data_IF_133148996738
#
_entry.id   IF_133148996738
#
_cell.length_a   1.000
_cell.length_b   1.000
_cell.length_c   1.000
_cell.angle_alpha   90.00
_cell.angle_beta   90.00
_cell.angle_gamma   90.00
#
_symmetry.space_group_name_H-M   'P 1'
#
loop_
_entity.id
_entity.type
_entity.pdbx_description
1 polymer ?
#
# COMPACT_ATOMS: atom_id res chain seq x y z
N UNK A 1 -25.34 -8.64 13.48
CA UNK A 1 -24.16 -8.04 14.65
C UNK A 1 -22.45 -8.33 14.33
N UNK A 2 -21.71 -7.72 14.28
CA UNK A 2 -20.52 -7.85 14.54
C UNK A 2 -19.34 -6.64 14.74
N UNK A 3 -19.16 -5.93 13.33
CA UNK A 3 -18.60 -4.73 13.24
C UNK A 3 -18.94 -3.47 14.06
N UNK A 4 -20.36 -3.47 13.89
CA UNK A 4 -21.41 -2.17 15.11
C UNK A 4 -21.06 -2.61 16.39
N UNK A 5 -21.09 -3.37 17.12
CA UNK A 5 -20.91 -3.81 18.62
C UNK A 5 -19.13 -3.57 18.63
N UNK A 6 -18.35 -4.47 17.99
CA UNK A 6 -17.17 -3.64 18.16
C UNK A 6 -16.40 -2.20 17.51
N UNK A 7 -17.53 -1.41 16.81
CA UNK A 7 -17.52 -0.09 17.26
C UNK A 7 -17.43 0.36 18.01
N UNK A 8 -18.24 0.35 18.99
CA UNK A 8 -18.79 0.72 20.64
C UNK A 8 -18.13 0.10 21.27
N UNK A 9 -17.46 -1.07 21.74
CA UNK A 9 -16.77 -1.34 22.74
C UNK A 9 -15.04 -0.60 22.75
N UNK A 10 -14.96 0.24 23.59
CA UNK A 10 -14.32 0.58 24.14
C UNK A 10 -13.28 0.08 24.88
N UNK A 11 -13.61 -0.60 25.51
CA UNK A 11 -12.40 -1.42 26.34
C UNK A 11 -11.75 -2.71 25.90
N UNK A 12 -12.30 -2.96 24.62
CA UNK A 12 -11.65 -4.31 23.97
C UNK A 12 -9.77 -3.63 23.53
N UNK A 13 -8.76 -4.25 23.98
CA UNK A 13 -7.38 -4.01 23.75
C UNK A 13 -6.94 -4.19 22.24
N UNK A 14 -7.90 -5.40 21.44
CA UNK A 14 -7.52 -5.27 20.03
C UNK A 14 -8.71 -5.33 19.11
N UNK A 15 -9.30 -4.28 19.97
CA UNK A 15 -10.57 -3.62 18.79
C UNK A 15 -9.36 -2.81 17.34
N UNK A 16 -8.93 -2.28 17.30
CA UNK A 16 -7.92 -1.53 16.12
C UNK A 16 -7.36 -2.37 15.21
N UNK A 17 -7.01 -3.87 15.80
CA UNK A 17 -5.78 -4.83 15.11
C UNK A 17 -7.13 -5.72 14.25
N UNK A 18 -8.28 -5.72 15.01
CA UNK A 18 -9.40 -6.72 14.55
C UNK A 18 -10.08 -5.81 13.62
N UNK A 19 -10.74 -4.64 13.74
CA UNK A 19 -10.54 -3.38 12.72
C UNK A 19 -9.71 -3.52 11.47
N UNK A 20 -8.38 -3.65 11.73
CA UNK A 20 -7.51 -3.80 10.38
C UNK A 20 -7.56 -5.03 9.84
N UNK A 21 -8.00 -6.10 10.42
CA UNK A 21 -8.19 -7.54 10.10
C UNK A 21 -9.74 -7.27 9.30
N UNK A 22 -10.82 -7.03 9.95
CA UNK A 22 -11.79 -6.48 9.07
C UNK A 22 -11.92 -5.62 7.70
N UNK A 23 -11.15 -4.65 8.02
CA UNK A 23 -11.37 -3.80 6.50
C UNK A 23 -9.97 -4.63 5.45
N UNK A 24 -8.62 -5.27 5.96
CA UNK A 24 -8.07 -6.13 5.12
C UNK A 24 -8.89 -7.41 4.60
N UNK A 25 -9.42 -8.18 4.81
CA UNK A 25 -10.35 -9.37 4.59
C UNK A 25 -11.31 -8.61 3.78
N UNK A 26 -12.27 -7.39 4.18
CA UNK A 26 -13.10 -6.91 2.95
C UNK A 26 -12.54 -6.27 1.74
N UNK A 27 -11.38 -5.78 2.21
CA UNK A 27 -10.36 -5.50 0.37
C UNK A 27 -9.98 -6.62 -0.26
N UNK A 28 -9.95 -7.52 0.64
CA UNK A 28 -9.69 -8.81 -0.02
C UNK A 28 -10.65 -9.23 -0.90
N UNK A 29 -11.74 -9.54 -0.52
CA UNK A 29 -12.76 -9.84 -0.68
C UNK A 29 -13.62 -9.05 -1.98
N UNK A 30 -13.48 -7.24 -1.77
CA UNK A 30 -13.60 -6.65 -3.32
C UNK A 30 -13.07 -7.13 -4.12
N UNK A 31 -11.31 -7.21 -4.00
CA UNK A 31 -10.23 -7.58 -4.87
C UNK A 31 -10.68 -8.68 -5.77
N UNK A 32 -10.86 -9.91 -4.60
CA UNK A 32 -11.45 -11.60 -5.52
C UNK A 32 -12.71 -10.99 -6.46
N UNK A 33 -13.35 -10.40 -5.95
CA UNK A 33 -14.96 -10.73 -6.85
C UNK A 33 -14.85 -9.16 -7.88
N UNK A 34 -13.98 -8.01 -7.84
CA UNK A 34 -13.57 -7.40 -8.87
C UNK A 34 -13.22 -7.94 -9.81
N UNK A 35 -12.10 -9.07 -9.30
CA UNK A 35 -10.89 -9.53 -10.37
C UNK A 35 -11.74 -10.66 -10.53
N UNK A 36 -12.74 -11.57 -10.16
CA UNK A 36 -13.64 -12.42 -10.87
C UNK A 36 -14.62 -12.17 -11.92
N UNK A 37 -15.07 -10.96 -11.72
CA UNK A 37 -16.36 -10.27 -12.38
C UNK A 37 -14.98 -9.71 -13.76
N UNK A 38 -13.82 -9.37 -14.02
CA UNK A 38 -13.26 -8.95 -14.44
C UNK A 38 -12.77 -10.50 -15.52
N UNK A 39 -12.19 -11.38 -15.25
CA UNK A 39 -12.50 -12.77 -15.60
C UNK A 39 -13.37 -13.38 -16.18
N UNK A 40 -14.61 -12.99 -15.92
CA UNK A 40 -15.80 -13.89 -16.73
C UNK A 40 -16.37 -12.66 -18.14
N UNK A 41 -15.28 -11.86 -18.27
CA UNK A 41 -15.63 -10.85 -19.23
C UNK A 41 -14.28 -10.76 -20.09
N UNK A 42 -13.59 -11.76 -19.54
CA UNK A 42 -12.80 -12.35 -20.88
C UNK A 42 -12.63 -14.22 -21.49
N UNK A 43 -12.51 -14.42 -22.39
CA UNK A 43 -12.30 -15.47 -22.91
C UNK A 43 -10.70 -15.85 -22.94
N UNK A 44 -10.12 -16.74 -22.36
CA UNK A 44 -8.97 -17.63 -22.05
C UNK A 44 -7.24 -16.49 -22.36
N UNK A 45 -6.79 -16.76 -20.72
CA UNK A 45 -5.45 -16.39 -21.19
C UNK A 45 -5.39 -14.92 -20.06
N UNK A 46 -4.89 -15.43 -19.10
CA UNK A 46 -4.51 -13.82 -18.13
C UNK A 46 -3.01 -13.69 -18.99
N UNK A 47 -2.78 -12.40 -19.41
CA UNK A 47 -1.78 -12.09 -20.49
C UNK A 47 -0.60 -12.50 -19.29
N UNK A 48 0.97 -12.41 -19.96
CA UNK A 48 2.08 -12.67 -19.00
C UNK A 48 2.27 -10.94 -18.68
N UNK A 49 1.94 -10.59 -18.81
CA UNK A 49 1.89 -9.30 -18.22
C UNK A 49 1.02 -8.95 -17.10
N UNK A 50 -0.30 -9.35 -17.34
CA UNK A 50 -1.20 -9.43 -16.22
C UNK A 50 -0.90 -9.97 -14.82
N UNK A 51 -0.21 -11.37 -15.18
CA UNK A 51 0.32 -12.16 -13.68
C UNK A 51 1.37 -11.24 -13.17
N UNK A 52 2.58 -10.64 -14.02
CA UNK A 52 3.99 -10.28 -13.65
C UNK A 52 3.21 -8.62 -12.78
N UNK A 53 2.44 -8.37 -13.51
CA UNK A 53 1.34 -7.46 -12.59
C UNK A 53 0.95 -7.49 -11.00
N UNK A 54 0.35 -9.00 -11.06
CA UNK A 54 -0.08 -9.38 -9.78
C UNK A 54 0.99 -9.52 -8.85
N UNK A 55 1.88 -10.49 -9.30
CA UNK A 55 3.09 -10.50 -8.68
C UNK A 55 3.87 -9.34 -7.93
N UNK A 56 3.97 -8.10 -8.81
CA UNK A 56 4.49 -7.15 -8.78
C UNK A 56 3.40 -6.22 -7.34
N UNK A 57 2.47 -6.53 -7.28
CA UNK A 57 1.40 -5.40 -6.35
C UNK A 57 1.82 -6.42 -4.88
N UNK A 58 1.86 -7.80 -4.97
CA UNK A 58 1.91 -8.67 -3.82
C UNK A 58 3.36 -8.34 -3.18
N UNK A 59 4.80 -8.46 -4.27
CA UNK A 59 5.59 -7.68 -3.48
C UNK A 59 5.88 -6.33 -2.95
N UNK A 60 4.40 -5.12 -3.45
CA UNK A 60 4.79 -3.85 -2.92
C UNK A 60 4.07 -3.89 -1.69
N UNK A 61 2.81 -5.05 -1.24
CA UNK A 61 2.29 -5.08 0.00
C UNK A 61 3.12 -5.19 0.80
N UNK A 62 3.74 -6.17 0.14
CA UNK A 62 5.17 -6.81 1.58
C UNK A 62 6.35 -5.97 2.08
N UNK A 63 6.59 -5.64 0.80
CA UNK A 63 8.01 -4.63 1.11
C UNK A 63 8.26 -3.41 1.28
N UNK A 64 7.39 -2.61 0.64
CA UNK A 64 6.80 -1.07 0.08
C UNK A 64 7.37 -0.06 1.49
N UNK A 65 7.29 -0.66 3.00
CA UNK A 65 7.79 -0.38 3.77
C UNK A 65 9.22 0.01 3.99
N UNK A 66 9.80 -0.56 3.52
CA UNK A 66 11.47 -0.95 3.55
C UNK A 66 12.06 -0.83 2.48
N UNK A 67 11.34 -1.05 1.11
CA UNK A 67 11.88 -1.16 -0.41
C UNK A 67 11.36 -0.23 -1.40
N UNK A 68 11.76 0.68 -1.66
CA UNK A 68 10.97 1.32 -2.45
C UNK A 68 11.42 2.07 -3.76
N UNK A 69 12.72 1.25 -4.09
CA UNK A 69 13.13 1.17 -5.32
C UNK A 69 12.93 0.43 -6.85
N UNK A 70 12.57 0.51 -8.00
CA UNK A 70 12.01 -0.42 -9.11
C UNK A 70 12.95 -1.83 -9.04
N UNK A 71 14.17 -1.47 -8.77
CA UNK A 71 15.10 -2.40 -8.55
C UNK A 71 14.93 -3.44 -7.99
N UNK A 72 14.52 -3.25 -6.98
CA UNK A 72 14.30 -4.43 -5.87
C UNK A 72 13.40 -5.37 -6.21
N UNK A 73 12.38 -4.85 -6.93
CA UNK A 73 10.84 -5.69 -7.28
C UNK A 73 11.13 -6.49 -8.61
N UNK A 74 12.16 -5.94 -9.09
CA UNK A 74 12.40 -6.30 -10.71
C UNK A 74 13.07 -7.39 -10.36
N UNK A 75 14.22 -7.32 -9.76
CA UNK A 75 15.22 -8.25 -9.25
C UNK A 75 14.30 -9.56 -8.31
N UNK A 76 13.53 -9.04 -7.78
CA UNK A 76 12.33 -10.00 -7.28
C UNK A 76 11.73 -11.32 -8.38
N UNK A 77 11.58 -10.49 -9.08
CA UNK A 77 10.88 -11.01 -10.00
C UNK A 77 11.37 -11.95 -11.58
N UNK A 78 13.20 -11.39 -11.34
CA UNK A 78 13.88 -12.43 -12.11
C UNK A 78 13.57 -11.34 -13.14
N UNK A 79 13.36 -9.94 -13.50
CA UNK A 79 13.43 -9.21 -14.68
C UNK A 79 14.35 -8.14 -14.93
N UNK A 80 14.17 -7.24 -15.73
CA UNK A 80 15.06 -6.03 -15.75
C UNK A 80 14.28 -4.62 -14.94
N UNK A 81 14.61 -3.67 -14.51
CA UNK A 81 13.86 -2.62 -13.93
C UNK A 81 12.80 -1.90 -15.12
N UNK A 82 13.68 -2.08 -16.53
CA UNK A 82 13.08 -1.22 -17.80
C UNK A 82 12.07 -2.17 -18.30
N UNK A 83 11.95 -3.00 -18.20
CA UNK A 83 10.97 -4.40 -18.50
C UNK A 83 9.86 -4.34 -17.69
N UNK A 84 10.05 -4.30 -16.06
CA UNK A 84 9.14 -4.13 -15.33
C UNK A 84 8.58 -2.67 -15.25
N UNK A 85 8.59 -1.53 -15.97
CA UNK A 85 8.65 -0.70 -15.95
C UNK A 85 7.38 -0.56 -17.10
N UNK A 86 8.05 -1.03 -18.32
CA UNK A 86 6.93 -0.87 -19.08
C UNK A 86 5.85 -1.79 -19.04
N UNK A 87 5.81 -3.08 -18.65
CA UNK A 87 5.00 -4.06 -18.34
C UNK A 87 3.57 -3.38 -17.54
N UNK A 88 4.36 -2.62 -16.14
CA UNK A 88 3.17 -2.03 -15.43
C UNK A 88 2.64 -0.90 -16.34
N UNK A 89 3.52 -0.15 -17.14
CA UNK A 89 3.05 1.38 -17.89
C UNK A 89 1.68 0.53 -18.80
N UNK A 90 1.86 -0.90 -19.20
CA UNK A 90 1.27 -1.11 -20.48
C UNK A 90 -0.19 -1.68 -19.69
N UNK A 91 -0.35 -2.05 -18.58
CA UNK A 91 -1.30 -2.43 -17.82
C UNK A 91 -1.87 -1.27 -17.09
N UNK A 92 -1.71 -0.34 -16.75
CA UNK A 92 -2.18 0.55 -15.93
C UNK A 92 -2.23 2.09 -16.10
N UNK A 93 -1.24 2.36 -17.63
CA UNK A 93 -1.27 3.63 -17.16
C UNK A 93 -0.58 4.76 -16.48
N UNK A 94 0.12 3.76 -15.45
CA UNK A 94 0.91 4.65 -14.57
C UNK A 94 2.12 3.91 -14.14
N UNK A 95 3.21 4.82 -13.93
CA UNK A 95 4.40 4.27 -13.40
C UNK A 95 4.58 3.16 -12.75
N UNK A 96 5.19 2.12 -12.32
CA UNK A 96 5.97 1.32 -10.94
C UNK A 96 6.23 2.01 -9.99
N UNK A 97 7.14 3.78 -9.88
CA UNK A 97 7.22 4.23 -8.84
C UNK A 97 6.23 4.95 -8.11
N UNK A 98 5.18 5.12 -8.83
CA UNK A 98 4.31 5.99 -8.24
C UNK A 98 3.08 4.69 -7.91
N UNK A 99 2.89 3.81 -7.98
CA UNK A 99 2.43 2.76 -7.78
C UNK A 99 2.73 2.25 -6.23
N UNK A 100 4.21 1.91 -6.00
CA UNK A 100 5.32 1.94 -5.18
C UNK A 100 4.61 3.24 -3.80
N UNK A 101 4.83 4.39 -4.28
CA UNK A 101 4.90 5.87 -3.12
C UNK A 101 3.47 5.31 -2.97
N UNK A 102 2.61 5.47 -3.53
CA UNK A 102 0.76 5.35 -3.01
C UNK A 102 0.68 4.26 -2.15
N UNK A 103 1.24 2.78 -2.21
CA UNK A 103 1.26 2.40 -0.92
C UNK A 103 1.96 2.82 -0.08
N UNK A 104 3.38 3.21 0.33
CA UNK A 104 3.91 4.05 1.31
C UNK A 104 3.37 4.88 1.62
N UNK A 105 3.10 5.94 0.98
CA UNK A 105 1.85 7.13 1.60
C UNK A 105 0.60 6.47 2.34
N UNK A 106 0.18 5.43 1.65
CA UNK A 106 -1.52 4.78 2.61
C UNK A 106 -0.51 4.61 3.89
N UNK A 107 0.49 3.23 3.93
CA UNK A 107 0.94 3.33 5.28
C UNK A 107 1.23 4.29 5.89
N UNK A 108 1.67 5.43 5.59
CA UNK A 108 2.16 6.48 6.55
C UNK A 108 1.12 6.87 7.20
N UNK A 109 -0.08 7.05 6.30
CA UNK A 109 -1.74 8.19 6.66
C UNK A 109 -2.05 6.66 7.74
N UNK A 110 -1.94 5.40 7.51
CA UNK A 110 -2.08 4.69 8.75
C UNK A 110 -1.83 4.73 9.77
N UNK A 111 -0.48 4.93 9.54
CA UNK A 111 0.55 5.10 11.02
C UNK A 111 0.42 6.32 11.40
N UNK A 112 0.03 7.18 10.78
CA UNK A 112 0.12 9.14 11.44
C UNK A 112 -1.63 9.15 12.20
N UNK A 113 -2.33 8.69 11.66
CA UNK A 113 -4.03 8.00 12.53
C UNK A 113 -4.61 7.23 13.40
N UNK A 114 -3.22 6.03 13.01
CA UNK A 114 -4.26 4.81 14.11
C UNK A 114 -2.99 4.67 15.11
N UNK A 115 -1.66 5.55 15.79
CA UNK A 115 -0.70 5.42 16.42
C UNK A 115 -0.34 6.63 16.98
N UNK A 116 0.06 6.90 18.14
CA UNK A 116 0.45 7.67 18.69
C UNK A 116 2.36 7.94 18.65
N UNK A 117 2.59 6.87 18.09
CA UNK A 117 3.92 6.92 17.52
C UNK A 117 4.24 8.68 17.11
N UNK A 118 5.67 9.12 17.38
CA UNK A 118 6.03 10.84 16.64
C UNK A 118 6.51 10.31 15.27
N UNK A 119 6.30 11.17 14.69
CA UNK A 119 7.13 11.15 13.55
C UNK A 119 8.21 10.99 13.06
N UNK A 120 9.09 10.73 14.11
CA UNK A 120 10.73 10.31 14.24
C UNK A 120 10.43 8.71 14.42
N UNK A 121 9.51 8.14 15.15
CA UNK A 121 9.05 7.00 14.99
C UNK A 121 8.39 6.14 13.53
N UNK A 122 7.91 6.67 13.43
CA UNK A 122 7.34 6.56 12.05
C UNK A 122 8.53 6.46 10.76
N UNK A 123 9.20 7.26 10.82
CA UNK A 123 10.65 7.42 9.57
C UNK A 123 11.27 6.60 10.21
N UNK A 124 11.25 5.99 11.18
CA UNK A 124 12.48 4.77 11.75
C UNK A 124 11.79 4.07 11.09
N UNK A 125 10.60 3.54 11.88
CA UNK A 125 10.09 2.16 11.44
C UNK A 125 9.54 1.55 10.13
N UNK A 126 9.55 2.89 9.27
CA UNK A 126 9.41 2.75 7.60
C UNK A 126 10.83 2.75 7.20
N UNK A 127 11.74 2.67 7.88
CA UNK A 127 13.29 2.88 7.08
C UNK A 127 13.06 3.88 6.02
N UNK A 128 12.96 5.47 6.60
CA UNK A 128 13.61 6.33 5.58
C UNK A 128 15.01 6.86 6.85
N UNK A 129 15.92 7.63 5.60
CA UNK A 129 17.16 8.02 6.09
C UNK A 129 17.44 8.74 7.07
N UNK A 130 16.06 9.70 7.06
CA UNK A 130 15.99 10.70 8.31
C UNK A 130 14.18 11.12 8.02
N UNK A 131 14.05 11.62 9.58
CA UNK A 131 13.20 12.63 9.54
C UNK A 131 12.64 13.60 8.29
N UNK A 132 13.21 14.50 7.88
CA UNK A 132 13.99 15.33 6.97
C UNK A 132 13.36 15.04 6.17
N UNK A 133 13.86 13.66 5.39
CA UNK A 133 13.41 13.38 4.31
C UNK A 133 12.21 13.12 4.02
N UNK A 134 11.71 11.95 5.03
CA UNK A 134 10.38 11.54 5.37
C UNK A 134 9.47 12.44 4.83
N UNK A 135 9.41 13.73 5.88
CA UNK A 135 8.75 15.24 5.95
C UNK A 135 8.56 15.40 4.13
N UNK A 136 9.86 15.67 3.55
CA UNK A 136 9.59 16.12 2.14
C UNK A 136 8.82 15.25 1.42
N UNK A 137 9.18 13.73 1.74
CA UNK A 137 8.47 12.88 0.34
C UNK A 137 7.09 12.42 1.50
N UNK A 138 6.28 12.78 2.40
CA UNK A 138 5.25 12.58 2.12
C UNK A 138 4.49 14.33 1.88
N UNK A 139 4.98 15.01 2.17
CA UNK A 139 4.38 16.86 1.58
C UNK A 139 4.41 16.56 0.47
N UNK A 140 5.25 16.05 -0.44
CA UNK A 140 4.98 15.90 -1.93
C UNK A 140 4.34 15.51 -2.20
N UNK A 141 3.89 14.07 -1.75
CA UNK A 141 2.53 13.56 -2.12
C UNK A 141 1.36 13.67 -1.80
N UNK A 142 1.40 14.21 -0.64
CA UNK A 142 0.21 14.63 0.17
C UNK A 142 -0.47 15.68 0.10
N UNK A 143 0.33 17.03 -0.25
CA UNK A 143 0.80 18.48 -0.32
C UNK A 143 0.43 18.72 1.58
N UNK A 144 0.80 17.72 2.23
CA UNK A 144 0.78 18.15 4.00
C UNK A 144 1.90 17.54 4.50
N UNK A 145 2.37 18.01 5.11
CA UNK A 145 3.17 17.52 6.27
C UNK A 145 2.48 16.79 6.99
N UNK A 146 3.91 15.73 7.74
CA UNK A 146 3.09 14.55 8.55
C UNK A 146 2.38 15.21 9.87
N UNK A 147 2.58 16.18 10.35
CA UNK A 147 2.06 16.92 11.52
C UNK A 147 1.10 17.32 11.42
N UNK A 148 0.50 18.54 10.07
CA UNK A 148 -0.45 19.17 9.90
C UNK A 148 -1.38 17.84 9.18
N UNK A 149 -1.18 16.59 8.83
CA UNK A 149 -1.97 15.58 8.26
C UNK A 149 -2.69 15.09 9.51
N UNK A 150 -1.63 14.49 10.48
CA UNK A 150 -2.17 13.80 11.95
C UNK A 150 -2.94 14.78 12.60
N UNK A 151 -3.27 16.37 12.53
CA UNK A 151 -4.12 17.03 13.28
C UNK A 151 -5.40 17.90 12.42
N UNK A 152 -5.15 16.85 10.81
CA UNK A 152 -6.17 17.18 10.17
C UNK A 152 -7.69 16.37 11.25
N UNK A 153 -8.78 16.93 11.12
CA UNK A 153 -10.12 16.22 11.99
C UNK A 153 -10.97 15.28 10.56
#
# INVERSE_FOLDING_TARGET
SGIKDLYHDRDNCFRQQILKNYIQSFLLDIYDKTHRLFLMKRPEGISRQEELFKRFIQLVHKHCTTQREVSFYANKLFITPRYLSTVIQNVTNTTAKSIIDKHVILEIKVLLKSTNLSVQEISNQLCFPDQSFFGRYFKKHTGLSPLQYRNQN
#
